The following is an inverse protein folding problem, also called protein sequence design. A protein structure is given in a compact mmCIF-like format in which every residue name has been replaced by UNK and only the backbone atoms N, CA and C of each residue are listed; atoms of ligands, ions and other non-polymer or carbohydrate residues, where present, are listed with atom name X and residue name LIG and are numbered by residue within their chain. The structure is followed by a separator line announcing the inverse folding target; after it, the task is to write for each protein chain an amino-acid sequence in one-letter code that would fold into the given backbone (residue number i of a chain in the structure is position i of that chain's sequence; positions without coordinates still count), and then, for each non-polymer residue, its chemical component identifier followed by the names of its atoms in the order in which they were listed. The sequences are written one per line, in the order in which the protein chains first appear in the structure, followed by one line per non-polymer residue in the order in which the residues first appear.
data_IF_161772757871
#
_entry.id   IF_161772757871
#
_cell.length_a   1.000
_cell.length_b   1.000
_cell.length_c   1.000
_cell.angle_alpha   90.00
_cell.angle_beta   90.00
_cell.angle_gamma   90.00
#
_symmetry.space_group_name_H-M   'P 1'
#
loop_
_entity.id
_entity.type
_entity.pdbx_description
1 polymer ?
#
# COMPACT_ATOMS: atom_id res chain seq x y z
N UNK A 1 -31.51 -30.10 26.97
CA UNK A 1 -29.59 -30.48 26.83
C UNK A 1 -29.84 -30.98 25.74
N UNK A 2 -28.96 -30.47 24.67
CA UNK A 2 -27.54 -30.00 24.57
C UNK A 2 -27.02 -28.73 23.47
N UNK A 3 -26.45 -28.44 24.17
CA UNK A 3 -25.99 -26.72 23.63
C UNK A 3 -24.95 -27.30 22.66
N UNK A 4 -24.54 -26.44 21.30
CA UNK A 4 -23.64 -26.31 20.32
C UNK A 4 -23.79 -24.94 19.33
N UNK A 5 -23.26 -23.68 20.38
CA UNK A 5 -22.77 -22.72 19.79
C UNK A 5 -21.62 -22.75 18.52
N UNK A 6 -21.77 -22.74 17.65
CA UNK A 6 -20.90 -22.95 16.47
C UNK A 6 -21.01 -21.68 15.67
N UNK A 7 -20.74 -20.34 16.84
CA UNK A 7 -20.24 -18.99 16.38
C UNK A 7 -19.03 -19.41 16.09
N UNK A 8 -18.24 -19.87 14.84
CA UNK A 8 -16.89 -19.52 14.46
C UNK A 8 -16.84 -19.37 12.86
N UNK A 9 -17.30 -18.51 11.98
CA UNK A 9 -17.13 -18.47 10.88
C UNK A 9 -16.00 -17.15 11.10
N UNK A 10 -14.84 -18.23 10.76
CA UNK A 10 -13.50 -17.81 10.38
C UNK A 10 -12.53 -18.65 9.44
N UNK A 11 -13.48 -18.89 8.09
CA UNK A 11 -12.70 -18.83 7.14
C UNK A 11 -11.42 -17.96 6.40
N UNK A 12 -10.52 -17.84 6.78
CA UNK A 12 -9.30 -17.37 6.17
C UNK A 12 -9.44 -15.83 5.98
N UNK A 13 -8.87 -15.10 6.73
CA UNK A 13 -8.39 -14.15 7.22
C UNK A 13 -6.53 -14.19 7.64
N UNK A 14 -5.80 -14.50 7.36
CA UNK A 14 -4.35 -14.41 7.89
C UNK A 14 -3.50 -13.30 7.08
N UNK A 15 -4.93 -12.36 6.84
CA UNK A 15 -4.04 -10.92 6.55
C UNK A 15 -3.58 -10.26 8.02
N UNK A 16 -2.94 -11.02 9.18
CA UNK A 16 -2.66 -11.19 10.15
C UNK A 16 -2.18 -9.22 10.34
N UNK A 17 -3.17 -8.76 11.01
CA UNK A 17 -3.58 -7.33 11.07
C UNK A 17 -2.16 -6.37 10.73
N UNK A 18 -2.89 -6.11 8.87
CA UNK A 18 -1.91 -4.86 8.76
C UNK A 18 -3.22 -3.72 8.48
N UNK A 19 -2.89 -2.79 9.85
CA UNK A 19 -4.08 -2.20 10.36
C UNK A 19 -4.13 -0.64 9.42
N UNK A 20 -2.74 -1.05 8.93
CA UNK A 20 -2.26 0.37 8.09
C UNK A 20 -2.14 0.62 6.45
N UNK A 21 -2.13 1.54 6.02
CA UNK A 21 -2.99 1.46 4.38
C UNK A 21 -1.89 2.36 3.98
N UNK A 22 -1.29 1.93 2.86
CA UNK A 22 -0.76 3.35 1.87
C UNK A 22 -1.30 3.14 0.66
N UNK A 23 -1.78 4.84 0.35
CA UNK A 23 -2.39 5.11 -1.12
C UNK A 23 -1.47 5.81 -2.06
N UNK A 24 -1.37 5.72 -2.93
CA UNK A 24 0.15 6.04 -3.77
C UNK A 24 -1.09 6.50 -5.19
N UNK A 25 -1.42 8.16 -5.37
CA UNK A 25 -1.97 8.13 -6.87
C UNK A 25 -1.62 8.79 -7.90
N UNK A 26 -1.61 8.44 -8.87
CA UNK A 26 -0.70 8.97 -10.02
C UNK A 26 -1.03 10.29 -10.41
N UNK A 27 -0.06 11.14 -11.41
CA UNK A 27 -0.55 12.52 -11.55
C UNK A 27 -0.38 12.63 -13.13
N UNK A 28 -0.79 11.76 -13.71
CA UNK A 28 -0.97 11.68 -15.22
C UNK A 28 0.45 12.00 -15.93
N UNK A 29 1.45 11.56 -15.06
CA UNK A 29 3.13 11.10 -15.51
C UNK A 29 4.06 10.15 -14.95
N UNK A 30 4.42 9.56 -15.58
CA UNK A 30 5.18 8.09 -15.32
C UNK A 30 5.99 8.57 -14.07
N UNK A 31 6.00 8.18 -13.00
CA UNK A 31 6.61 8.21 -11.89
C UNK A 31 7.06 7.22 -11.13
N UNK A 32 7.91 7.32 -10.12
CA UNK A 32 8.90 6.20 -9.61
C UNK A 32 8.42 6.37 -7.83
N UNK A 33 8.05 5.30 -7.10
CA UNK A 33 8.16 5.52 -5.48
C UNK A 33 8.57 4.15 -5.39
N UNK A 34 8.71 4.50 -3.91
CA UNK A 34 9.53 3.62 -3.01
C UNK A 34 8.79 3.72 -1.74
N UNK A 35 8.63 2.52 -0.86
CA UNK A 35 8.60 2.74 0.64
C UNK A 35 9.04 1.63 1.31
N UNK A 36 9.32 1.72 2.57
CA UNK A 36 9.67 0.12 3.70
C UNK A 36 8.99 0.54 4.79
N UNK A 37 8.92 -0.56 5.38
CA UNK A 37 8.06 -0.40 6.63
C UNK A 37 8.68 -1.04 7.67
N UNK A 38 8.55 -1.36 9.12
CA UNK A 38 9.61 -2.00 9.77
C UNK A 38 8.32 -3.72 9.98
N UNK A 39 7.31 -3.59 9.80
CA UNK A 39 6.52 -5.05 9.29
C UNK A 39 6.38 -5.15 8.41
N UNK A 40 5.54 -6.34 8.20
CA UNK A 40 5.19 -7.14 6.58
C UNK A 40 4.30 -5.44 5.83
N UNK A 41 4.04 -6.15 5.08
CA UNK A 41 3.41 -5.03 3.28
C UNK A 41 3.40 -5.91 2.47
N UNK A 42 1.97 -5.40 2.09
CA UNK A 42 1.03 -6.72 0.95
C UNK A 42 -0.05 -5.38 -0.16
N UNK A 43 0.06 -5.62 -1.05
CA UNK A 43 -0.78 -4.84 -1.83
C UNK A 43 -1.84 -5.41 -2.09
N UNK A 44 -3.37 -4.47 -2.35
CA UNK A 44 -4.21 -4.60 -2.45
C UNK A 44 -4.59 -4.62 -3.86
N UNK A 45 -4.59 -5.69 -4.25
CA UNK A 45 -4.77 -5.72 -5.29
C UNK A 45 -6.38 -5.68 -6.06
N UNK A 46 -7.00 -4.53 -5.98
CA UNK A 46 -8.13 -4.23 -6.39
C UNK A 46 -8.56 -3.98 -8.21
N UNK A 47 -7.26 -2.84 -8.26
CA UNK A 47 -7.17 -3.02 -9.66
C UNK A 47 -5.52 -2.67 -10.01
N UNK A 48 -5.25 -3.96 -10.38
CA UNK A 48 -3.50 -4.08 -10.86
C UNK A 48 -3.49 -3.51 -12.07
N UNK A 49 -2.88 -1.51 -12.02
CA UNK A 49 -2.45 -1.08 -12.91
C UNK A 49 -1.20 -1.82 -13.88
N UNK A 50 -1.51 -2.12 -14.82
CA UNK A 50 -0.33 -3.06 -16.06
C UNK A 50 1.11 -2.20 -15.64
N UNK A 51 1.42 -2.12 -14.39
CA UNK A 51 2.77 -0.90 -14.10
C UNK A 51 3.33 -2.18 -12.94
N UNK A 52 4.71 -2.36 -13.47
CA UNK A 52 5.31 -3.38 -12.61
C UNK A 52 5.72 -2.23 -11.56
N UNK A 53 5.10 -3.20 -10.58
CA UNK A 53 5.16 -3.08 -8.76
C UNK A 53 5.43 -4.08 -8.29
N UNK A 54 6.30 -4.21 -7.69
CA UNK A 54 7.28 -5.10 -6.94
C UNK A 54 7.39 -5.22 -5.56
N UNK A 55 6.32 -6.06 -4.65
CA UNK A 55 6.48 -5.86 -3.69
C UNK A 55 6.93 -7.60 -2.93
N UNK A 56 7.77 -6.50 -2.03
CA UNK A 56 8.64 -7.72 -0.96
C UNK A 56 8.16 -7.66 0.04
N UNK A 57 8.62 -8.40 1.49
CA UNK A 57 7.77 -8.88 2.60
C UNK A 57 7.52 -7.40 3.17
N UNK A 58 8.59 -6.39 2.95
CA UNK A 58 8.41 -5.09 4.06
C UNK A 58 9.18 -3.77 3.10
N UNK A 59 9.35 -3.51 1.86
CA UNK A 59 9.31 -2.85 0.85
C UNK A 59 8.43 -2.88 -0.37
N UNK A 60 8.39 -1.80 -1.06
CA UNK A 60 7.62 -1.87 -2.36
C UNK A 60 8.25 -0.85 -3.10
N UNK A 61 8.30 -1.28 -4.27
CA UNK A 61 9.05 -0.66 -5.49
C UNK A 61 8.23 -0.69 -6.83
N UNK A 62 7.87 0.73 -7.31
CA UNK A 62 6.94 0.25 -8.81
C UNK A 62 6.54 1.84 -9.05
N UNK A 63 5.95 1.88 -10.51
CA UNK A 63 5.81 3.27 -10.88
C UNK A 63 4.50 3.30 -11.33
N UNK A 64 3.58 4.72 -11.32
CA UNK A 64 2.83 4.63 -11.41
C UNK A 64 2.67 6.08 -12.08
N UNK A 65 1.61 6.16 -13.19
CA UNK A 65 1.88 7.38 -13.98
C UNK A 65 0.12 7.75 -13.97
N UNK A 66 -1.32 6.66 -14.13
CA UNK A 66 -2.24 7.13 -13.74
C UNK A 66 -3.13 6.30 -12.92
N UNK A 67 -3.97 6.91 -12.37
CA UNK A 67 -4.75 5.97 -11.22
C UNK A 67 -4.69 5.72 -9.89
N UNK A 68 -4.78 4.61 -9.03
CA UNK A 68 -4.89 4.29 -7.93
C UNK A 68 -4.00 3.33 -7.23
N UNK A 69 -3.25 3.40 -6.62
CA UNK A 69 -2.21 1.53 -5.46
C UNK A 69 -2.41 2.02 -4.56
N UNK A 70 -3.04 0.73 -3.89
CA UNK A 70 -3.19 0.45 -2.28
C UNK A 70 -2.64 -0.70 -1.56
N UNK A 71 -1.54 -0.44 -0.55
CA UNK A 71 -1.32 -1.50 0.40
C UNK A 71 -1.74 -1.30 1.54
N UNK A 72 -1.59 -2.64 1.90
CA UNK A 72 -1.75 -3.00 3.76
C UNK A 72 -0.34 -3.11 4.48
N UNK A 73 -0.33 -2.68 5.70
CA UNK A 73 0.93 -2.56 6.20
C UNK A 73 0.84 -3.25 7.80
N UNK A 74 1.43 -3.09 8.32
CA UNK A 74 2.25 -3.58 9.71
C UNK A 74 3.21 -2.52 10.26
N UNK A 75 3.16 -2.47 11.26
CA UNK A 75 4.36 -1.51 12.18
C UNK A 75 4.51 -0.22 11.43
N UNK A 76 5.88 0.56 12.01
CA UNK A 76 6.10 1.91 11.68
C UNK A 76 6.87 1.70 10.09
N UNK A 77 6.29 3.69 8.97
CA UNK A 77 6.54 3.58 8.25
C UNK A 77 8.07 4.05 8.49
N UNK A 78 9.01 3.26 7.72
CA UNK A 78 11.13 3.48 7.86
C UNK A 78 11.62 4.46 7.13
N UNK A 79 10.96 4.36 5.65
CA UNK A 79 11.03 5.02 4.56
C UNK A 79 10.10 5.24 3.48
N UNK A 80 10.11 6.54 2.93
CA UNK A 80 9.44 7.31 1.37
C UNK A 80 10.29 7.47 1.01
N UNK A 81 9.84 7.53 -0.43
CA UNK A 81 10.84 7.85 -1.60
C UNK A 81 10.19 8.26 -2.65
N UNK A 82 9.76 9.27 -3.57
CA UNK A 82 8.82 9.75 -4.51
C UNK A 82 10.03 10.78 -5.52
N UNK A 83 9.73 9.88 -6.50
CA UNK A 83 10.64 10.75 -7.90
C UNK A 83 9.54 10.67 -9.07
N UNK A 84 9.48 12.15 -9.53
CA UNK A 84 8.78 12.24 -11.14
C UNK A 84 9.63 11.43 -11.89
N UNK A 85 9.38 11.16 -13.59
CA UNK A 85 10.50 10.68 -14.99
C UNK A 85 11.60 12.06 -14.36
N UNK A 86 11.65 12.82 -14.44
CA UNK A 86 12.85 13.55 -14.29
C UNK A 86 14.01 13.45 -12.99
N UNK A 87 13.29 12.18 -12.58
CA UNK A 87 14.27 12.24 -11.10
C UNK A 87 14.07 13.34 -10.40
N UNK A 88 12.97 13.95 -10.17
CA UNK A 88 12.69 15.18 -9.08
C UNK A 88 11.82 14.76 -8.03
N UNK A 89 12.54 14.97 -6.78
CA UNK A 89 12.05 14.23 -5.72
C UNK A 89 11.15 15.01 -4.72
N UNK A 90 10.01 14.48 -4.45
CA UNK A 90 9.03 15.52 -3.71
C UNK A 90 8.29 16.08 -4.15
N UNK A 91 7.50 16.88 -3.41
CA UNK A 91 6.17 17.81 -3.55
C UNK A 91 7.09 19.20 -4.65
N UNK A 92 8.70 19.18 -4.53
CA UNK A 92 8.71 20.34 -5.89
C UNK A 92 8.36 20.13 -7.14
N UNK A 93 8.05 19.01 -7.44
CA UNK A 93 7.35 18.78 -8.94
C UNK A 93 5.68 18.44 -8.99
N UNK A 94 4.94 19.31 -9.58
CA UNK A 94 3.80 18.93 -9.65
C UNK A 94 3.55 17.31 -10.21
N UNK A 95 4.12 17.08 -10.57
CA UNK A 95 4.28 15.78 -11.33
C UNK A 95 4.39 14.53 -10.55
N UNK A 96 5.09 14.66 -9.16
CA UNK A 96 5.67 13.83 -8.39
C UNK A 96 4.05 12.52 -7.98
N UNK A 97 3.58 11.44 -7.73
CA UNK A 97 2.77 11.05 -6.86
C UNK A 97 2.69 11.32 -5.37
N UNK A 98 1.38 11.21 -5.57
CA UNK A 98 0.77 11.53 -3.93
C UNK A 98 0.97 10.21 -3.27
N UNK A 99 1.62 10.15 -2.00
CA UNK A 99 1.28 9.31 -1.24
C UNK A 99 0.63 9.55 0.09
N UNK A 100 -0.43 8.98 0.88
CA UNK A 100 -1.35 9.00 1.54
C UNK A 100 -1.19 7.72 2.46
N UNK A 101 -0.93 8.06 3.84
CA UNK A 101 -0.41 6.80 4.42
C UNK A 101 -1.67 6.94 6.09
N UNK A 102 -2.75 6.25 6.53
CA UNK A 102 -3.29 5.93 6.81
C UNK A 102 -2.83 4.99 8.02
N UNK A 103 -3.00 5.26 9.41
CA UNK A 103 -2.45 4.43 10.78
C UNK A 103 -3.57 3.97 11.02
N UNK A 104 -4.22 2.89 11.37
CA UNK A 104 -4.75 2.38 12.31
C UNK A 104 -6.42 2.38 11.56
N UNK A 105 -6.44 2.27 10.05
CA UNK A 105 -7.09 2.13 8.98
C UNK A 105 -8.03 0.27 9.50
N UNK A 106 -8.87 -0.02 10.45
CA UNK A 106 -9.92 -0.89 10.51
C UNK A 106 -10.70 -0.61 8.87
N UNK A 107 -10.60 -1.66 8.54
CA UNK A 107 -11.56 -2.29 7.22
C UNK A 107 -12.88 -2.54 8.26
N UNK A 108 -14.00 -1.66 8.50
CA UNK A 108 -14.80 -1.70 9.51
C UNK A 108 -16.21 -2.40 8.13
#
# INVERSE_FOLDING_TARGET
MTRTNGKTASSESNTEQLPNRITVVGRGVPSNFEFSVAGDIEMMSEDPVEEATVVTKNAVEGSIEVGVQRFRFSGELANIHVADWNGMEGGESPSTPTIHVDYGVSDR
#
